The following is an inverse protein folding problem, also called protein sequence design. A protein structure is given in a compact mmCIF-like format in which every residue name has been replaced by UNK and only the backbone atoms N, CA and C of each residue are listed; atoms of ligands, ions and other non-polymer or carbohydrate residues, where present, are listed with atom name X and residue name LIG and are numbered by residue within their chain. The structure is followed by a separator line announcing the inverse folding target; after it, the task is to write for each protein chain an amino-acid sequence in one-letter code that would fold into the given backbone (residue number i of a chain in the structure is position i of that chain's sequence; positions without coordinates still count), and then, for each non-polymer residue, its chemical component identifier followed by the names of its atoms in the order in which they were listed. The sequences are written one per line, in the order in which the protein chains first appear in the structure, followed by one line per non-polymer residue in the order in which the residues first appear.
data_IF_157059487772
#
_entry.id   IF_157059487772
#
_cell.length_a   1.000
_cell.length_b   1.000
_cell.length_c   1.000
_cell.angle_alpha   90.00
_cell.angle_beta   90.00
_cell.angle_gamma   90.00
#
_symmetry.space_group_name_H-M   'P 1'
#
loop_
_entity.id
_entity.type
_entity.pdbx_description
1 polymer ?
#
# COMPACT_ATOMS: atom_id res chain seq x y z
N UNK A 1 2.40 -23.10 -4.83
CA UNK A 1 3.07 -21.78 -5.46
C UNK A 1 3.24 -21.23 -4.39
N UNK A 2 4.92 -20.85 -3.64
CA UNK A 2 4.80 -19.84 -2.74
C UNK A 2 4.41 -18.58 -2.83
N UNK A 3 3.90 -18.41 -1.56
CA UNK A 3 3.29 -17.09 -1.06
C UNK A 3 4.69 -16.22 -1.28
N UNK A 4 4.66 -15.04 -2.03
CA UNK A 4 6.15 -14.02 -1.56
C UNK A 4 5.31 -13.75 -0.45
N UNK A 5 6.65 -13.76 0.55
CA UNK A 5 5.91 -13.65 1.68
C UNK A 5 6.16 -12.22 1.88
N UNK A 6 5.47 -11.71 3.37
CA UNK A 6 5.25 -10.41 3.39
C UNK A 6 6.52 -9.71 3.72
N UNK A 7 7.00 -9.06 2.91
CA UNK A 7 8.36 -8.63 3.75
C UNK A 7 8.64 -7.17 3.37
N UNK A 8 8.51 -6.43 4.41
CA UNK A 8 8.58 -5.23 4.83
C UNK A 8 9.97 -4.95 4.35
N UNK A 9 10.65 -3.69 3.74
CA UNK A 9 12.10 -3.46 3.32
C UNK A 9 11.65 -1.89 4.08
N UNK A 10 12.56 -2.09 5.05
CA UNK A 10 12.87 0.09 5.73
C UNK A 10 13.43 0.56 4.69
N UNK A 11 12.98 1.51 3.88
CA UNK A 11 14.08 2.73 3.22
C UNK A 11 14.29 3.95 3.67
N UNK A 12 15.35 4.38 3.78
CA UNK A 12 15.22 5.89 4.44
C UNK A 12 15.89 6.19 3.11
N UNK A 13 15.51 7.70 3.00
CA UNK A 13 15.81 8.60 2.42
C UNK A 13 16.16 10.09 3.07
N UNK A 14 16.40 10.84 2.79
CA UNK A 14 16.60 12.02 3.16
C UNK A 14 16.36 13.70 2.66
N UNK A 15 15.15 14.20 3.24
CA UNK A 15 14.76 14.97 2.42
C UNK A 15 14.60 16.17 3.01
N UNK A 16 14.32 17.56 2.78
CA UNK A 16 13.98 18.98 3.30
C UNK A 16 13.22 18.31 4.54
N UNK A 17 13.30 19.48 5.62
CA UNK A 17 12.66 19.36 6.72
C UNK A 17 11.53 19.57 6.60
N UNK A 18 10.97 20.98 5.95
CA UNK A 18 9.51 21.32 5.50
C UNK A 18 9.22 20.32 4.43
N UNK A 19 9.64 19.54 3.80
CA UNK A 19 8.77 18.36 2.74
C UNK A 19 8.62 17.32 4.12
N UNK A 20 9.03 17.19 5.22
CA UNK A 20 8.97 15.91 6.16
C UNK A 20 7.56 16.93 7.07
N UNK A 21 7.75 17.70 7.04
CA UNK A 21 6.28 18.89 8.09
C UNK A 21 5.40 18.79 6.87
N UNK A 22 5.33 19.01 5.76
CA UNK A 22 3.88 18.77 4.88
C UNK A 22 3.62 17.52 4.60
N UNK A 23 4.87 16.59 4.48
CA UNK A 23 3.94 14.99 4.63
C UNK A 23 3.24 14.47 5.75
N UNK A 24 3.93 15.24 7.10
CA UNK A 24 3.22 14.96 8.08
C UNK A 24 1.55 15.27 8.20
N UNK A 25 1.42 16.51 7.34
CA UNK A 25 0.13 17.35 7.46
C UNK A 25 -0.54 16.32 6.35
N UNK A 26 0.15 15.96 5.51
CA UNK A 26 -0.28 15.02 4.56
C UNK A 26 -1.08 14.03 4.54
N UNK A 27 -0.55 13.12 5.60
CA UNK A 27 0.18 11.99 6.29
C UNK A 27 -2.21 11.77 7.33
N UNK A 28 -1.93 13.26 7.95
CA UNK A 28 -2.79 13.22 8.78
C UNK A 28 -4.33 13.75 8.19
N UNK A 29 -4.41 14.43 7.11
CA UNK A 29 -5.28 14.35 6.50
C UNK A 29 -6.50 13.34 5.82
N UNK A 30 -5.39 12.43 5.12
CA UNK A 30 -5.73 11.17 4.61
C UNK A 30 -6.41 10.06 5.86
N UNK A 31 -5.79 10.42 7.06
CA UNK A 31 -6.03 9.77 8.20
C UNK A 31 -5.07 8.14 8.11
N UNK A 32 -3.85 7.90 7.61
CA UNK A 32 -2.98 7.08 7.22
C UNK A 32 -1.67 7.52 7.66
N UNK A 33 -0.66 6.51 8.29
CA UNK A 33 0.56 6.95 8.22
C UNK A 33 1.42 7.40 7.19
N UNK A 34 2.39 8.25 8.00
CA UNK A 34 3.17 8.62 6.38
C UNK A 34 4.02 7.88 5.35
N UNK A 35 4.08 6.48 6.67
CA UNK A 35 4.61 5.53 5.65
C UNK A 35 3.75 4.73 4.32
N UNK A 36 2.42 4.65 4.77
CA UNK A 36 1.16 4.35 3.49
C UNK A 36 1.14 5.59 2.92
N UNK A 37 1.14 6.84 3.37
CA UNK A 37 1.11 7.99 2.21
C UNK A 37 2.13 8.07 0.99
N UNK A 38 3.67 7.76 1.43
CA UNK A 38 4.26 7.39 0.32
C UNK A 38 4.76 6.21 0.00
N UNK A 39 3.89 4.82 0.24
CA UNK A 39 3.73 4.10 -0.24
C UNK A 39 2.81 4.55 -1.39
N UNK A 40 1.16 4.53 -1.73
CA UNK A 40 0.37 5.14 -2.44
C UNK A 40 1.29 6.14 -3.08
N UNK A 41 1.62 7.13 -2.92
CA UNK A 41 2.70 8.30 -3.80
C UNK A 41 3.19 7.74 -4.70
N UNK A 42 4.42 6.75 -3.95
CA UNK A 42 5.60 5.66 -5.19
C UNK A 42 4.32 4.81 -5.85
N UNK A 43 3.26 4.03 -5.62
CA UNK A 43 2.51 3.41 -6.18
C UNK A 43 2.10 4.11 -7.69
N UNK A 44 1.48 5.34 -7.18
CA UNK A 44 0.87 6.05 -8.22
C UNK A 44 1.53 6.53 -9.09
N UNK A 45 3.22 7.10 -8.69
CA UNK A 45 3.99 7.62 -9.46
C UNK A 45 4.65 6.54 -10.65
N UNK A 46 4.86 5.30 -10.50
CA UNK A 46 5.52 4.15 -11.08
C UNK A 46 4.24 4.13 -11.97
N UNK A 47 3.01 3.98 -11.61
CA UNK A 47 2.12 3.47 -12.49
C UNK A 47 1.83 4.58 -13.30
N UNK A 48 1.81 5.73 -13.41
CA UNK A 48 1.57 6.91 -13.84
C UNK A 48 2.92 6.77 -15.21
N UNK A 49 3.93 6.44 -14.77
CA UNK A 49 5.30 5.67 -15.76
C UNK A 49 5.60 5.00 -16.41
N UNK A 50 4.55 3.92 -16.07
CA UNK A 50 4.74 2.54 -16.81
C UNK A 50 5.70 1.27 -16.06
N UNK A 51 5.83 1.53 -14.94
CA UNK A 51 7.08 1.24 -13.89
C UNK A 51 6.28 -0.19 -13.39
N UNK A 52 6.40 -1.45 -13.87
CA UNK A 52 5.62 -2.36 -13.01
C UNK A 52 6.31 -2.45 -11.22
N UNK A 53 5.66 -3.09 -10.50
CA UNK A 53 5.47 -3.51 -9.10
C UNK A 53 5.42 -4.86 -8.73
N UNK A 54 6.72 -4.90 -8.58
CA UNK A 54 6.88 -6.91 -8.52
C UNK A 54 5.74 -7.19 -6.87
N UNK A 55 4.91 -7.60 -7.06
CA UNK A 55 4.16 -8.59 -5.99
C UNK A 55 3.28 -7.12 -5.47
N UNK A 56 2.86 -6.35 -6.04
CA UNK A 56 1.36 -5.42 -5.81
C UNK A 56 0.13 -5.85 -6.51
N UNK A 57 0.55 -6.93 -7.12
CA UNK A 57 -0.91 -7.30 -8.38
C UNK A 57 -1.77 -8.01 -7.45
N UNK A 58 -1.72 -8.21 -6.33
CA UNK A 58 -2.31 -9.42 -5.60
C UNK A 58 -3.32 -9.09 -4.59
N UNK A 59 -4.03 -7.59 -4.54
CA UNK A 59 -4.96 -7.38 -3.55
C UNK A 59 -6.29 -6.94 -4.25
N UNK A 60 -7.13 -7.18 -5.54
CA UNK A 60 -7.30 -6.46 -6.01
C UNK A 60 -8.98 -7.85 -6.50
N UNK A 61 -9.12 -9.09 -6.12
CA UNK A 61 -9.57 -10.45 -5.98
C UNK A 61 -9.35 -11.02 -5.14
N UNK A 62 -10.32 -11.29 -4.36
CA UNK A 62 -11.46 -11.59 -2.91
C UNK A 62 -12.59 -11.44 -2.41
N UNK A 63 -13.13 -9.89 -2.21
CA UNK A 63 -13.41 -9.69 -1.30
C UNK A 63 -15.07 -9.69 -1.73
N UNK A 64 -15.52 -10.63 -2.70
CA UNK A 64 -16.37 -11.31 -2.94
C UNK A 64 -17.13 -12.93 -2.91
N UNK A 65 -16.44 -13.55 -2.04
CA UNK A 65 -17.35 -15.00 -1.75
C UNK A 65 -17.69 -14.68 -0.56
N UNK A 66 -19.15 -14.38 -0.33
CA UNK A 66 -19.86 -14.61 0.29
C UNK A 66 -20.97 -15.76 0.31
N UNK A 67 -20.08 -17.12 0.50
CA UNK A 67 -20.91 -18.08 0.77
C UNK A 67 -21.71 -18.70 1.38
N UNK A 68 -22.99 -19.20 1.25
CA UNK A 68 -24.35 -19.06 1.98
C UNK A 68 -23.92 -19.82 3.48
N UNK A 69 -24.13 -19.39 4.21
CA UNK A 69 -24.26 -20.30 5.86
C UNK A 69 -25.79 -21.40 5.51
N UNK A 70 -25.06 -22.52 5.83
CA UNK A 70 -25.99 -23.81 5.74
C UNK A 70 -24.70 -25.06 5.84
N UNK A 71 -24.96 -25.42 7.34
CA UNK A 71 -24.87 -26.79 7.52
C UNK A 71 -25.20 -27.11 9.23
N UNK A 72 -26.66 -27.49 9.36
CA UNK A 72 -27.22 -28.16 10.45
C UNK A 72 -26.74 -29.64 10.87
N UNK A 73 -26.03 -30.60 11.63
CA UNK A 73 -25.93 -31.94 11.55
C UNK A 73 -25.82 -31.76 13.24
#
# INVERSE_FOLDING_TARGET
MPKAANRTVVTTFRTQPGVREALEIAAGMENRSMSNLMERLAIEHCRSKGIAIAGLEADDDTRGHRGPSGQTG
#
